data_IF_434740853543
#
_entry.id   IF_434740853543
#
_cell.length_a   1.000
_cell.length_b   1.000
_cell.length_c   1.000
_cell.angle_alpha   90.00
_cell.angle_beta   90.00
_cell.angle_gamma   90.00
#
_symmetry.space_group_name_H-M   'P 1'
#
loop_
_entity.id
_entity.type
_entity.pdbx_description
1 polymer ?
#
# COMPACT_ATOMS: atom_id res chain seq x y z
N UNK A 1 17.05 -8.04 -13.51
CA UNK A 1 17.24 -6.60 -13.07
C UNK A 1 15.74 -6.44 -12.01
N UNK A 2 16.04 -5.33 -11.29
CA UNK A 2 15.25 -5.18 -10.28
C UNK A 2 13.67 -5.24 -10.26
N UNK A 3 13.21 -5.51 -9.39
CA UNK A 3 11.71 -5.46 -9.30
C UNK A 3 11.16 -4.30 -8.83
N UNK A 4 12.72 -3.90 -7.95
CA UNK A 4 11.86 -2.12 -7.37
C UNK A 4 11.13 -1.45 -8.33
N UNK A 5 10.15 -0.56 -8.42
CA UNK A 5 9.37 -0.07 -8.78
C UNK A 5 7.77 -0.58 -9.43
N UNK A 6 8.36 -1.91 -9.74
CA UNK A 6 7.23 -2.49 -10.17
C UNK A 6 5.73 -2.02 -9.07
N UNK A 7 4.91 -1.25 -9.58
CA UNK A 7 3.43 -1.20 -9.35
C UNK A 7 2.40 -2.45 -9.07
N UNK A 8 1.91 -2.90 -8.43
CA UNK A 8 0.56 -3.84 -8.04
C UNK A 8 -0.71 -3.31 -7.76
N UNK A 9 -1.33 -3.59 -8.20
CA UNK A 9 -2.75 -2.80 -7.93
C UNK A 9 -3.48 -4.08 -7.79
N UNK A 10 -4.34 -3.79 -6.22
CA UNK A 10 -4.92 -4.43 -5.46
C UNK A 10 -6.48 -4.21 -5.42
N UNK A 11 -7.39 -4.76 -5.95
CA UNK A 11 -8.70 -4.50 -6.16
C UNK A 11 -9.69 -5.23 -4.68
N UNK A 12 -10.32 -4.36 -4.03
CA UNK A 12 -10.14 -4.99 -2.34
C UNK A 12 -11.71 -5.29 -2.52
N UNK A 13 -11.86 -6.14 -1.97
CA UNK A 13 -13.36 -6.18 -1.46
C UNK A 13 -13.69 -6.65 -0.42
N UNK A 14 -13.08 -7.29 0.50
CA UNK A 14 -13.23 -7.36 1.87
C UNK A 14 -11.72 -7.01 2.84
N UNK A 15 -11.96 -7.04 3.75
CA UNK A 15 -10.91 -6.84 4.71
C UNK A 15 -9.53 -7.58 4.50
N UNK A 16 -9.91 -8.92 4.17
CA UNK A 16 -8.95 -9.39 4.30
C UNK A 16 -7.60 -9.43 3.21
N UNK A 17 -8.19 -8.71 1.92
CA UNK A 17 -7.50 -8.28 1.21
C UNK A 17 -6.15 -7.38 1.04
N UNK A 18 -6.50 -6.79 2.63
CA UNK A 18 -5.31 -5.87 2.64
C UNK A 18 -3.76 -6.72 2.96
N UNK A 19 -4.12 -7.95 3.37
CA UNK A 19 -2.86 -8.74 3.29
C UNK A 19 -1.76 -8.67 2.15
N UNK A 20 -2.50 -8.68 1.20
CA UNK A 20 -1.94 -8.65 -0.41
C UNK A 20 -1.09 -7.33 -0.31
N UNK A 21 -1.77 -6.39 -0.17
CA UNK A 21 -1.40 -4.93 -0.23
C UNK A 21 0.16 -5.05 0.97
N UNK A 22 -0.33 -5.60 2.21
CA UNK A 22 1.07 -5.54 3.12
C UNK A 22 1.98 -6.20 2.70
N UNK A 23 2.04 -7.27 1.98
CA UNK A 23 3.05 -8.13 1.89
C UNK A 23 3.79 -7.42 0.38
N UNK A 24 3.14 -7.00 -0.61
CA UNK A 24 3.50 -6.33 -2.04
C UNK A 24 4.35 -5.27 -1.68
N UNK A 25 3.56 -4.47 0.07
CA UNK A 25 4.30 -3.35 0.06
C UNK A 25 5.58 -3.29 0.68
N UNK A 26 5.44 -4.56 1.59
CA UNK A 26 6.86 -4.67 2.75
C UNK A 26 7.97 -5.31 1.51
N UNK A 27 7.60 -6.24 0.41
CA UNK A 27 8.66 -6.60 -0.25
C UNK A 27 8.88 -5.18 -1.19
N UNK A 28 8.77 -4.23 -1.17
CA UNK A 28 9.31 -2.94 -1.62
C UNK A 28 8.41 -2.51 -3.18
N UNK A 29 7.68 -2.95 -2.94
CA UNK A 29 6.94 -2.52 -4.36
C UNK A 29 5.74 -1.49 -3.68
N UNK A 30 5.36 -0.56 -5.02
CA UNK A 30 4.25 0.60 -5.27
C UNK A 30 3.05 -0.10 -5.12
N UNK A 31 1.84 0.00 -4.34
CA UNK A 31 0.52 -0.59 -4.21
C UNK A 31 -0.62 0.31 -4.56
N UNK A 32 -1.28 0.12 -5.91
CA UNK A 32 -2.59 0.89 -5.78
C UNK A 32 -3.63 -0.04 -5.05
N UNK A 33 -4.30 0.83 -4.11
CA UNK A 33 -5.04 -0.18 -3.32
C UNK A 33 -6.68 0.84 -3.83
N UNK A 34 -7.38 -0.48 -4.69
CA UNK A 34 -8.41 0.82 -4.92
C UNK A 34 -9.44 0.01 -4.39
N UNK A 35 -10.49 0.87 -3.46
CA UNK A 35 -11.49 0.13 -2.07
C UNK A 35 -12.62 0.28 -2.86
N UNK A 36 -12.50 0.60 -4.20
CA UNK A 36 -14.23 0.97 -5.01
C UNK A 36 -15.27 -0.30 -4.47
N UNK A 37 -14.49 -1.48 -4.51
CA UNK A 37 -15.50 -2.67 -3.90
C UNK A 37 -16.07 -3.08 -2.87
N UNK A 38 -15.61 -2.01 -1.71
CA UNK A 38 -15.93 -2.39 -0.50
C UNK A 38 -16.76 -1.61 0.26
N UNK A 39 -16.99 -2.25 1.20
CA UNK A 39 -17.99 -0.97 1.89
C UNK A 39 -17.39 -0.14 2.70
N UNK A 40 -17.81 1.15 2.72
CA UNK A 40 -17.68 2.20 3.15
C UNK A 40 -16.83 2.23 4.40
N UNK A 41 -17.29 0.88 5.38
CA UNK A 41 -16.73 1.00 6.28
C UNK A 41 -15.18 0.08 6.09
N UNK A 42 -15.27 -1.13 5.44
CA UNK A 42 -14.39 -1.52 5.41
C UNK A 42 -12.77 -1.06 4.68
N UNK A 43 -13.47 0.20 3.45
CA UNK A 43 -12.90 0.97 3.09
C UNK A 43 -11.46 1.56 4.19
N UNK A 44 -12.60 2.53 4.51
CA UNK A 44 -12.01 3.10 5.55
C UNK A 44 -11.31 2.42 6.79
N UNK A 45 -11.23 0.96 7.01
CA UNK A 45 -10.57 0.38 7.95
C UNK A 45 -8.91 -0.13 6.98
N UNK A 46 -9.29 -0.15 5.55
CA UNK A 46 -8.06 -0.40 4.80
C UNK A 46 -7.30 0.70 5.11
N UNK A 47 -7.97 1.79 4.74
CA UNK A 47 -7.28 3.10 4.60
C UNK A 47 -6.43 3.14 5.81
N UNK A 48 -7.11 2.76 7.08
CA UNK A 48 -6.21 3.45 8.25
C UNK A 48 -5.13 2.58 8.49
N UNK A 49 -5.18 1.34 8.47
CA UNK A 49 -4.51 0.01 8.41
C UNK A 49 -3.49 0.42 7.37
N UNK A 50 -3.67 0.57 6.06
CA UNK A 50 -2.39 1.47 5.28
C UNK A 50 -1.74 2.45 5.56
N UNK A 51 -2.52 3.69 5.77
CA UNK A 51 -1.58 4.65 6.92
C UNK A 51 -0.88 4.20 7.92
N UNK A 52 -1.15 3.44 8.74
CA UNK A 52 0.17 3.15 9.91
C UNK A 52 1.19 1.80 8.96
N UNK A 53 0.71 1.57 8.04
CA UNK A 53 1.39 0.54 7.40
C UNK A 53 2.95 1.12 6.76
N UNK A 54 2.27 2.32 5.81
CA UNK A 54 3.23 3.64 5.63
C UNK A 54 4.03 3.90 6.40
N UNK A 55 3.49 4.45 7.55
CA UNK A 55 4.11 5.29 8.82
C UNK A 55 5.05 4.57 9.06
N UNK A 56 4.56 2.96 9.51
CA UNK A 56 5.73 2.33 10.21
C UNK A 56 7.03 1.80 9.26
N UNK A 57 6.97 1.82 7.62
CA UNK A 57 7.61 1.02 7.23
C UNK A 57 8.73 2.36 6.40
N UNK A 58 8.16 4.04 6.50
CA UNK A 58 8.97 5.11 5.59
C UNK A 58 8.25 4.90 4.50
N UNK A 59 6.52 4.62 4.28
CA UNK A 59 6.70 5.22 3.15
C UNK A 59 5.66 6.36 2.75
N UNK A 60 5.04 6.31 1.77
CA UNK A 60 3.74 7.39 1.79
C UNK A 60 2.52 7.05 1.16
N UNK A 61 1.17 7.53 1.32
CA UNK A 61 0.36 6.97 1.18
C UNK A 61 -0.64 8.60 0.45
N UNK A 62 -0.76 8.16 -0.49
CA UNK A 62 -1.67 9.37 -1.25
C UNK A 62 -2.93 8.89 -1.96
N UNK A 63 -4.22 10.11 -1.95
CA UNK A 63 -5.43 9.58 -2.65
C UNK A 63 -4.74 9.91 -4.27
N UNK A 64 -5.28 9.06 -5.24
CA UNK A 64 -4.78 9.38 -6.52
C UNK A 64 -6.15 9.58 -7.56
N UNK A 65 -7.48 8.90 -6.53
CA UNK A 65 -8.81 8.73 -7.08
C UNK A 65 -9.45 8.81 -6.04
N UNK A 66 -10.96 8.55 -6.49
CA UNK A 66 -12.24 8.82 -5.02
C UNK A 66 -12.00 6.43 -4.76
N UNK A 67 -11.86 6.48 -3.54
CA UNK A 67 -11.60 5.40 -2.99
C UNK A 67 -10.33 4.45 -3.65
N UNK A 68 -9.69 5.66 -4.54
CA UNK A 68 -7.85 4.74 -5.19
C UNK A 68 -7.27 4.96 -4.61
N UNK A 69 -5.97 4.61 -3.79
CA UNK A 69 -4.31 4.71 -3.41
C UNK A 69 -3.32 4.42 -3.96
N UNK A 70 -2.58 4.86 -3.41
CA UNK A 70 -1.50 5.18 -4.00
C UNK A 70 -0.58 4.79 -2.82
N UNK A 71 0.00 3.63 -2.38
CA UNK A 71 0.97 3.53 -1.35
C UNK A 71 2.36 3.45 -1.91
N UNK A 72 3.26 4.27 -1.51
CA UNK A 72 4.74 4.37 -2.14
C UNK A 72 5.54 4.02 -0.78
N UNK A 73 6.41 3.02 -1.52
CA UNK A 73 7.55 2.45 -0.30
C UNK A 73 8.72 3.35 -0.30
N UNK A 74 9.25 3.24 0.62
CA UNK A 74 10.86 4.13 1.09
C UNK A 74 11.47 3.77 0.01
N UNK A 75 12.10 4.35 -0.81
CA UNK A 75 12.72 4.10 -1.75
C UNK A 75 14.23 4.80 -1.62
N UNK A 76 14.70 5.11 -1.00
CA UNK A 76 15.75 5.34 -0.30
C UNK A 76 16.84 3.88 0.18
N UNK A 77 17.76 3.86 -0.33
CA UNK A 77 18.54 2.89 -0.35
C UNK A 77 18.73 2.39 0.98
N UNK A 78 19.25 1.29 1.34
CA UNK A 78 19.63 0.68 2.54
C UNK A 78 20.19 1.27 3.11
N UNK A 79 20.57 1.91 4.24
CA UNK A 79 21.46 2.27 5.17
C UNK A 79 22.56 1.37 5.18
N UNK A 80 23.81 1.51 5.02
CA UNK A 80 24.42 0.73 5.04
C UNK A 80 25.84 0.74 5.90
N UNK A 81 25.51 2.02 6.68
CA UNK A 81 26.22 2.55 7.88
C UNK A 81 25.85 1.33 9.13
N UNK A 82 26.59 1.54 9.42
CA UNK A 82 26.03 1.04 10.47
C UNK A 82 27.09 0.01 11.03
#
# INVERSE_FOLDING_TARGET
GSTQGETHTVKAIRFNDIQEVANRFRDGHAVILNTEGCDDEVARRMIDFSSGLCYALHGKIEKVARGVYLLKPDTRPANPEY
#
